data_IF_636862740704
#
_entry.id   IF_636862740704
#
_cell.length_a   1.000
_cell.length_b   1.000
_cell.length_c   1.000
_cell.angle_alpha   90.00
_cell.angle_beta   90.00
_cell.angle_gamma   90.00
#
_symmetry.space_group_name_H-M   'P 1'
#
loop_
_entity.id
_entity.type
_entity.pdbx_description
1 polymer ?
#
# COMPACT_ATOMS: atom_id res chain seq x y z
N UNK A 1 -7.48 -13.70 9.33
CA UNK A 1 -6.27 -13.71 8.40
C UNK A 1 -6.32 -12.32 9.16
N UNK A 2 -4.30 -11.99 9.10
CA UNK A 2 -4.17 -10.92 8.89
C UNK A 2 -3.77 -10.25 8.08
N UNK A 3 -3.82 -8.83 8.39
CA UNK A 3 -3.90 -8.01 7.27
C UNK A 3 -2.85 -6.92 7.82
N UNK A 4 -2.01 -5.93 6.42
CA UNK A 4 -0.71 -5.55 7.06
C UNK A 4 -1.05 -4.17 6.27
N UNK A 5 -0.87 -2.69 7.24
CA UNK A 5 -0.68 -1.46 6.67
C UNK A 5 1.02 -1.36 6.45
N UNK A 6 1.69 -0.94 5.36
CA UNK A 6 2.93 -0.55 4.93
C UNK A 6 3.22 0.52 5.14
N UNK A 7 4.25 1.03 6.25
CA UNK A 7 4.37 2.46 6.17
C UNK A 7 6.28 2.20 6.01
N UNK A 8 6.72 3.63 5.44
CA UNK A 8 8.02 3.93 5.54
C UNK A 8 8.31 4.62 7.08
N UNK A 9 9.80 3.93 7.73
CA UNK A 9 10.15 4.65 9.45
C UNK A 9 10.30 6.23 9.52
N UNK A 10 10.26 6.53 8.18
CA UNK A 10 10.21 8.07 8.36
C UNK A 10 8.79 8.77 8.93
N UNK A 11 7.62 7.64 8.79
CA UNK A 11 6.31 7.92 8.84
C UNK A 11 5.70 7.57 10.38
N UNK A 12 6.41 6.63 11.00
CA UNK A 12 5.90 5.61 11.84
C UNK A 12 5.99 6.59 13.14
N UNK A 13 6.31 7.51 13.52
CA UNK A 13 6.72 8.04 14.73
C UNK A 13 5.55 9.19 14.98
N UNK A 14 4.89 10.01 13.30
CA UNK A 14 3.51 10.08 13.67
C UNK A 14 2.08 9.59 13.54
N UNK A 15 2.36 8.24 12.72
CA UNK A 15 1.39 7.46 13.22
C UNK A 15 0.75 7.11 14.26
N UNK A 16 2.09 6.77 15.15
CA UNK A 16 2.13 6.29 16.42
C UNK A 16 1.22 7.46 17.90
N UNK A 17 2.00 8.80 17.35
CA UNK A 17 1.32 9.90 18.08
C UNK A 17 0.00 10.11 17.79
N UNK A 18 -0.71 9.69 16.47
CA UNK A 18 -1.88 10.25 16.03
C UNK A 18 -2.63 8.95 16.82
N UNK A 19 -2.53 7.60 16.60
CA UNK A 19 -2.87 6.30 17.03
C UNK A 19 -3.58 6.06 16.25
N UNK A 20 -4.15 6.66 14.78
CA UNK A 20 -4.65 6.20 13.57
C UNK A 20 -4.34 6.11 12.51
N UNK A 21 -4.34 5.71 11.34
CA UNK A 21 -4.00 5.29 9.63
C UNK A 21 -4.88 6.31 9.24
N UNK A 22 -4.82 6.87 8.52
CA UNK A 22 -6.08 7.64 8.20
C UNK A 22 -6.09 7.24 6.35
N UNK A 23 -7.45 7.73 5.56
CA UNK A 23 -7.10 7.55 4.15
C UNK A 23 -6.00 8.37 3.55
N UNK A 24 -5.83 7.22 2.43
CA UNK A 24 -4.58 8.23 1.98
C UNK A 24 -5.23 8.66 0.21
N UNK A 25 -5.13 9.66 -0.51
CA UNK A 25 -4.94 10.29 -1.72
C UNK A 25 -4.29 9.47 -2.63
N UNK A 26 -4.87 8.59 -3.65
CA UNK A 26 -3.58 8.48 -4.48
C UNK A 26 -4.19 8.55 -5.87
N UNK A 27 -5.13 9.03 -5.93
CA UNK A 27 -5.85 9.32 -7.11
C UNK A 27 -7.29 10.25 -6.91
N UNK A 28 -7.00 11.47 -7.72
CA UNK A 28 -8.39 12.50 -7.10
C UNK A 28 -9.71 11.70 -8.12
N UNK A 29 -9.70 10.59 -8.86
CA UNK A 29 -11.14 10.15 -8.65
C UNK A 29 -11.26 8.90 -7.97
N UNK A 30 -10.29 8.10 -7.20
CA UNK A 30 -10.53 7.10 -6.42
C UNK A 30 -10.76 7.62 -5.04
N UNK A 31 -11.86 7.17 -4.27
CA UNK A 31 -12.08 7.39 -3.03
C UNK A 31 -10.69 7.44 -2.21
N UNK A 32 -10.49 8.38 -1.00
CA UNK A 32 -9.35 7.93 -0.25
C UNK A 32 -9.81 6.94 0.79
N UNK A 33 -9.20 5.45 0.96
CA UNK A 33 -9.01 4.99 1.54
C UNK A 33 -8.08 4.20 2.80
N UNK A 34 -8.26 3.97 3.56
CA UNK A 34 -6.46 3.16 4.23
C UNK A 34 -6.55 1.92 3.59
N UNK A 35 -5.60 1.37 2.78
CA UNK A 35 -5.14 0.40 2.28
C UNK A 35 -4.18 -0.60 2.76
N UNK A 36 -4.66 -1.74 3.05
CA UNK A 36 -3.92 -3.10 3.46
C UNK A 36 -3.92 -4.33 2.47
N UNK A 37 -3.34 -5.03 2.93
CA UNK A 37 -3.14 -6.16 2.16
C UNK A 37 -2.82 -7.43 2.91
N UNK A 38 -2.61 -8.69 2.16
CA UNK A 38 -2.55 -9.74 3.64
C UNK A 38 -1.23 -10.36 2.98
N UNK A 39 0.21 -9.74 1.79
CA UNK A 39 0.98 -9.47 1.85
C UNK A 39 2.04 -9.87 2.81
N UNK A 40 2.96 -10.66 2.81
CA UNK A 40 4.01 -10.79 3.81
C UNK A 40 5.33 -9.78 3.63
N UNK A 41 5.42 -9.25 2.10
CA UNK A 41 6.46 -8.27 2.03
C UNK A 41 5.47 -7.14 1.59
N UNK A 42 6.44 -5.96 1.38
CA UNK A 42 5.97 -5.05 1.59
C UNK A 42 5.75 -5.18 0.14
N UNK A 43 4.37 -4.33 -0.28
CA UNK A 43 4.03 -4.30 -1.90
C UNK A 43 5.12 -3.86 -2.50
N UNK A 44 5.37 -3.89 -4.22
CA UNK A 44 6.44 -3.68 -4.74
C UNK A 44 6.26 -2.18 -5.24
N UNK A 45 4.45 -1.77 -5.84
CA UNK A 45 4.08 -0.57 -6.23
C UNK A 45 4.42 0.57 -5.20
N UNK A 46 4.62 0.19 -3.67
CA UNK A 46 4.79 0.87 -2.77
C UNK A 46 6.31 1.35 -2.36
N UNK A 47 7.39 0.43 -3.07
CA UNK A 47 8.87 1.24 -2.64
C UNK A 47 9.06 1.85 -3.26
N UNK A 48 10.03 3.16 -2.90
CA UNK A 48 10.06 4.30 -3.39
C UNK A 48 11.84 3.42 -4.35
N UNK A 49 12.12 5.12 -5.03
CA UNK A 49 12.73 4.01 -6.18
C UNK A 49 13.51 5.67 -6.11
N UNK A 50 14.90 5.34 -6.57
CA UNK A 50 16.05 6.04 -6.62
C UNK A 50 16.47 6.76 -8.30
N UNK A 51 16.24 7.89 -8.45
CA UNK A 51 16.06 8.04 -10.17
C UNK A 51 17.59 8.65 -10.57
N UNK A 52 18.10 8.63 -9.16
CA UNK A 52 19.71 9.64 -9.58
C UNK A 52 20.64 8.92 -10.32
N UNK A 53 20.20 7.70 -10.17
CA UNK A 53 21.07 6.32 -10.69
C UNK A 53 20.32 6.10 -12.28
N UNK A 54 20.91 5.25 -13.27
CA UNK A 54 20.50 4.60 -14.42
C UNK A 54 21.05 3.19 -14.09
N UNK A 55 20.20 2.43 -14.64
CA UNK A 55 18.57 2.14 -14.73
C UNK A 55 18.02 2.91 -12.79
N UNK A 56 17.15 3.20 -13.10
CA UNK A 56 16.47 3.66 -11.54
C UNK A 56 16.65 2.09 -10.81
N UNK A 57 16.60 2.41 -9.30
CA UNK A 57 16.71 1.14 -8.18
C UNK A 57 15.70 1.68 -7.21
N UNK A 58 15.39 0.53 -6.57
CA UNK A 58 14.55 0.62 -5.09
C UNK A 58 15.70 1.63 -3.93
N UNK A 59 15.55 2.86 -3.65
CA UNK A 59 15.18 2.83 -2.58
C UNK A 59 15.47 2.36 -1.39
N UNK A 60 17.09 2.11 -0.47
CA UNK A 60 17.21 1.24 0.64
C UNK A 60 16.58 2.11 1.62
N UNK A 61 15.02 2.15 2.30
CA UNK A 61 14.65 2.56 3.27
C UNK A 61 13.87 1.27 4.07
N UNK A 62 13.74 1.26 4.94
CA UNK A 62 13.23 0.34 6.12
C UNK A 62 11.51 0.50 6.23
N UNK A 63 10.70 0.07 6.20
CA UNK A 63 9.49 -0.07 6.54
C UNK A 63 9.08 -0.88 7.67
N UNK A 64 8.08 -0.31 8.45
CA UNK A 64 6.90 -1.17 8.92
C UNK A 64 5.77 -1.78 8.79
N UNK A 65 5.27 -2.43 9.63
CA UNK A 65 3.89 -2.27 9.19
C UNK A 65 2.98 -2.72 10.50
N UNK A 66 1.72 -1.88 10.29
CA UNK A 66 0.69 -2.19 11.30
C UNK A 66 -0.64 -3.54 10.97
N UNK A 67 -0.46 -3.93 12.37
CA UNK A 67 -0.97 -5.65 11.83
C UNK A 67 -3.16 -5.31 12.14
N UNK A 68 -4.01 -5.76 11.14
CA UNK A 68 -5.06 -5.75 11.41
C UNK A 68 -5.49 -7.55 11.38
N UNK A 69 -6.41 -7.42 11.62
CA UNK A 69 -7.59 -8.64 11.63
C UNK A 69 -8.75 -8.59 10.29
N UNK A 70 -8.67 -9.56 9.48
CA UNK A 70 -9.89 -9.39 8.15
C UNK A 70 -10.98 -9.41 8.83
N UNK A 71 -11.26 -9.87 9.87
CA UNK A 71 -12.86 -9.84 10.41
C UNK A 71 -13.20 -8.54 11.12
N UNK A 72 -12.19 -7.54 11.14
CA UNK A 72 -12.79 -5.84 11.15
C UNK A 72 -13.78 -5.66 10.41
N UNK A 73 -14.84 -5.65 10.64
CA UNK A 73 -16.24 -5.29 9.95
C UNK A 73 -15.98 -3.82 9.26
N UNK A 74 -15.32 -3.02 9.47
CA UNK A 74 -14.89 -1.29 8.47
C UNK A 74 -13.76 -2.26 7.09
N UNK A 75 -13.24 -3.35 7.74
CA UNK A 75 -12.40 -3.91 6.49
C UNK A 75 -13.01 -4.19 5.34
N UNK A 76 -12.66 -3.90 4.23
CA UNK A 76 -13.21 -4.95 3.31
C UNK A 76 -12.35 -5.38 2.07
N UNK A 77 -12.42 -6.18 1.25
CA UNK A 77 -11.86 -6.64 -0.06
C UNK A 77 -11.98 -5.37 -0.81
N UNK A 78 -10.82 -5.37 -1.61
CA UNK A 78 -10.59 -4.64 -2.67
C UNK A 78 -11.40 -4.98 -3.58
N UNK A 79 -11.57 -6.05 -4.22
CA UNK A 79 -12.14 -6.95 -5.41
C UNK A 79 -13.65 -6.44 -5.60
N UNK A 80 -14.43 -6.71 -4.17
CA UNK A 80 -15.70 -6.30 -4.13
C UNK A 80 -15.95 -4.65 -4.11
N UNK A 81 -14.98 -3.86 -3.13
CA UNK A 81 -15.03 -2.19 -2.81
C UNK A 81 -15.21 -1.54 -4.31
N UNK A 82 -14.13 -1.75 -5.30
CA UNK A 82 -13.85 -1.51 -6.60
C UNK A 82 -15.44 -1.81 -7.37
N UNK A 83 -15.78 -2.21 -7.29
CA UNK A 83 -17.17 -2.70 -7.84
C UNK A 83 -18.15 -0.92 -7.78
N UNK A 84 -18.28 -0.45 -6.64
CA UNK A 84 -18.90 0.45 -5.86
C UNK A 84 -18.00 1.85 -6.45
N UNK A 85 -17.36 2.05 -7.48
CA UNK A 85 -16.54 2.75 -7.46
C UNK A 85 -17.19 3.22 -8.64
N UNK A 86 -17.92 4.52 -9.18
CA UNK A 86 -18.17 4.57 -10.53
C UNK A 86 -17.38 5.84 -11.19
N UNK A 87 -17.74 5.61 -12.19
CA UNK A 87 -16.51 6.60 -13.51
C UNK A 87 -15.38 6.45 -12.86
N UNK A 88 -14.59 5.29 -12.22
CA UNK A 88 -12.69 5.30 -12.27
C UNK A 88 -12.62 3.91 -12.67
N UNK A 89 -13.15 3.49 -13.75
CA UNK A 89 -12.55 2.47 -14.42
C UNK A 89 -11.63 2.25 -15.06
N UNK A 90 -11.27 3.10 -15.72
CA UNK A 90 -9.88 3.08 -16.34
C UNK A 90 -8.60 3.44 -15.43
N UNK A 91 -8.98 4.32 -14.51
CA UNK A 91 -8.25 4.36 -13.06
C UNK A 91 -7.87 3.53 -12.35
N UNK A 92 -8.56 2.67 -12.38
CA UNK A 92 -8.50 1.15 -11.34
C UNK A 92 -7.70 0.30 -12.39
N UNK A 93 -8.09 0.16 -13.34
CA UNK A 93 -7.51 -0.90 -14.47
C UNK A 93 -6.00 -0.46 -14.23
N UNK A 94 -5.74 0.58 -14.40
CA UNK A 94 -4.55 1.14 -14.35
C UNK A 94 -3.66 0.98 -13.48
N UNK A 95 -4.24 0.98 -12.36
CA UNK A 95 -3.80 0.78 -10.78
C UNK A 95 -3.31 -0.87 -10.82
N UNK A 96 -4.17 -1.23 -11.36
CA UNK A 96 -4.20 -2.88 -11.08
C UNK A 96 -3.00 -3.62 -11.47
N UNK A 97 -2.83 -2.77 -12.97
CA UNK A 97 -2.02 -3.21 -13.99
C UNK A 97 -0.71 -3.07 -13.33
N UNK A 98 -0.41 -1.69 -13.15
CA UNK A 98 0.96 -1.54 -12.86
C UNK A 98 1.44 -2.62 -11.50
N UNK A 99 0.77 -2.67 -10.53
CA UNK A 99 0.50 -3.52 -9.71
C UNK A 99 1.09 -4.41 -9.87
N UNK A 100 0.25 -5.76 -10.89
CA UNK A 100 0.61 -6.87 -11.78
C UNK A 100 1.91 -6.56 -12.28
N UNK A 101 2.42 -5.38 -13.30
CA UNK A 101 3.60 -5.62 -13.67
C UNK A 101 4.68 -5.61 -12.65
N UNK A 102 4.31 -4.76 -11.65
CA UNK A 102 5.14 -5.19 -10.46
C UNK A 102 5.63 -6.07 -9.72
N UNK A 103 4.76 -7.19 -10.29
CA UNK A 103 4.54 -8.68 -9.24
C UNK A 103 4.19 -8.74 -8.54
N UNK A 104 2.99 -7.39 -7.88
CA UNK A 104 2.30 -7.64 -6.50
C UNK A 104 0.69 -8.04 -7.30
N UNK A 105 -0.09 -8.33 -6.32
CA UNK A 105 -1.06 -9.01 -6.29
C UNK A 105 -2.52 -8.27 -5.68
N UNK A 106 -3.30 -7.65 -6.59
CA UNK A 106 -4.56 -6.76 -6.48
C UNK A 106 -5.42 -7.47 -5.89
N UNK A 107 -5.49 -8.81 -5.94
CA UNK A 107 -6.47 -9.39 -5.35
C UNK A 107 -6.39 -9.83 -3.58
N UNK A 108 -5.27 -9.34 -2.97
CA UNK A 108 -4.77 -9.84 -1.78
C UNK A 108 -4.70 -8.15 -1.13
N UNK A 109 -5.47 -6.78 -2.10
CA UNK A 109 -5.88 -5.79 -1.47
C UNK A 109 -6.74 -5.87 -0.60
N UNK A 110 -6.89 -4.74 0.59
CA UNK A 110 -8.21 -4.18 1.14
C UNK A 110 -8.56 -3.01 1.26
N UNK A 111 -9.61 -2.39 2.06
CA UNK A 111 -9.42 -0.82 2.22
C UNK A 111 -10.40 -0.94 3.34
N UNK A 112 -10.01 0.28 3.97
CA UNK A 112 -11.24 0.51 4.91
C UNK A 112 -11.06 2.60 4.88
N UNK A 113 -12.71 2.55 4.58
CA UNK A 113 -13.18 3.83 4.33
C UNK A 113 -13.04 4.97 5.78
N UNK A 114 -13.00 4.06 6.99
CA UNK A 114 -12.78 4.99 8.15
C UNK A 114 -11.21 4.76 9.05
N UNK A 115 -10.80 5.95 9.58
CA UNK A 115 -9.36 5.60 10.22
C UNK A 115 -9.33 4.63 10.72
N UNK A 116 -8.26 3.87 11.12
CA UNK A 116 -8.04 2.72 11.39
C UNK A 116 -6.65 2.94 12.76
N UNK A 117 -7.76 2.81 14.27
CA UNK A 117 -7.02 2.81 15.29
C UNK A 117 -5.70 1.59 15.47
N UNK A 118 -4.26 2.19 15.41
CA UNK A 118 -3.23 0.77 15.35
C UNK A 118 -3.15 0.66 16.99
N UNK A 119 -2.25 -0.45 17.08
CA UNK A 119 -2.15 -1.27 18.36
C UNK A 119 -0.94 -2.21 17.98
N UNK A 120 -0.70 -2.66 16.89
CA UNK A 120 0.35 -3.46 16.82
C UNK A 120 1.19 -3.60 16.10
N UNK A 121 2.54 -3.19 16.12
CA UNK A 121 3.39 -2.89 14.77
C UNK A 121 4.99 -4.30 14.87
N UNK A 122 5.31 -3.96 13.84
CA UNK A 122 6.72 -4.86 13.95
C UNK A 122 7.27 -3.85 12.30
N UNK A 123 9.04 -4.52 12.06
CA UNK A 123 9.43 -4.21 11.80
C UNK A 123 8.73 -4.96 10.16
N UNK A 124 8.89 -4.57 8.70
CA UNK A 124 8.78 -5.63 7.92
C UNK A 124 9.58 -4.73 6.68
N UNK A 125 9.53 -6.46 5.87
CA UNK A 125 10.40 -6.17 4.36
C UNK A 125 10.38 -6.76 3.16
N UNK A 126 11.24 -6.05 2.33
CA UNK A 126 10.91 -6.00 1.06
C UNK A 126 10.98 -7.67 0.73
N UNK A 127 10.41 -8.12 -0.35
CA UNK A 127 11.02 -9.31 -0.99
C UNK A 127 12.38 -9.52 -1.20
N UNK A 128 12.76 -10.27 -1.07
CA UNK A 128 14.37 -10.20 -1.67
C UNK A 128 14.74 -10.96 -2.82
N UNK A 129 13.94 -11.70 -3.28
CA UNK A 129 14.01 -12.21 -4.72
C UNK A 129 13.54 -11.11 -5.80
N UNK A 130 12.85 -9.70 -5.82
CA UNK A 130 12.54 -8.77 -6.30
C UNK A 130 13.46 -7.70 -6.00
N UNK A 131 14.49 -7.43 -7.34
CA UNK A 131 15.63 -6.41 -7.24
C UNK A 131 15.35 -5.63 -8.61
N UNK A 132 14.42 -5.89 -9.27
CA UNK A 132 14.38 -5.54 -10.69
C UNK A 132 14.35 -3.88 -10.61
N UNK A 133 14.71 -3.18 -11.99
CA UNK A 133 14.84 -1.82 -12.39
C UNK A 133 13.55 -1.74 -13.06
N UNK A 134 12.45 -1.09 -12.35
CA UNK A 134 11.54 -0.47 -13.23
C UNK A 134 11.42 0.78 -13.83
N UNK A 135 12.12 0.88 -14.94
CA UNK A 135 12.07 2.37 -15.56
C UNK A 135 10.76 2.94 -16.14
N UNK A 136 10.47 4.01 -15.83
CA UNK A 136 9.70 4.99 -15.95
C UNK A 136 8.47 4.62 -14.85
N UNK A 137 8.43 4.19 -13.99
CA UNK A 137 7.54 3.51 -12.95
C UNK A 137 8.16 4.83 -11.91
N UNK A 138 6.86 5.25 -11.37
CA UNK A 138 6.90 6.06 -9.61
C UNK A 138 6.21 5.37 -8.40
N UNK A 139 6.89 5.22 -7.51
CA UNK A 139 6.14 4.67 -6.44
C UNK A 139 4.57 5.32 -6.11
N UNK A 140 3.86 4.05 -5.96
CA UNK A 140 2.53 5.12 -5.40
C UNK A 140 2.71 4.69 -3.77
N UNK A 141 2.21 5.90 -3.58
CA UNK A 141 2.58 5.67 -1.87
C UNK A 141 1.13 5.80 -1.03
N UNK A 142 0.76 4.46 -1.04
CA UNK A 142 -0.35 3.84 -0.54
C UNK A 142 -0.24 3.87 1.02
N UNK A 143 0.23 4.04 1.72
CA UNK A 143 1.05 4.05 3.35
C UNK A 143 1.36 5.12 3.85
N UNK A 144 1.58 6.31 3.17
CA UNK A 144 2.02 7.18 3.88
C UNK A 144 0.65 7.68 4.76
N UNK A 145 0.97 8.54 5.59
CA UNK A 145 -0.26 8.74 6.96
C UNK A 145 -0.80 10.57 6.21
#
# INVERSE_FOLDING_TARGET
MKLYHYTQEIYLETILEDGFLKAAEIDSVLPNVVWLTSEKFVPNICRPQDHSVSPPRFSDVKFHRFVFDSRDSTIRRWAFFRRKIKGAREHIGALEQKALDMKDNPRKWYVAEVPLKVSVHESAQTDPDYNFFVEGSGAINFFAP
#
